data_IF_712717058930
#
_entry.id   IF_712717058930
#
_cell.length_a   1.000
_cell.length_b   1.000
_cell.length_c   1.000
_cell.angle_alpha   90.00
_cell.angle_beta   90.00
_cell.angle_gamma   90.00
#
_symmetry.space_group_name_H-M   'P 1'
#
loop_
_entity.id
_entity.type
_entity.pdbx_description
1 polymer ?
#
# COMPACT_ATOMS: atom_id res chain seq x y z
N UNK A 1 32.98 -9.62 42.86
CA UNK A 1 32.77 -10.61 42.75
C UNK A 1 31.72 -9.65 41.50
N UNK A 2 31.79 -8.99 40.52
CA UNK A 2 30.57 -8.04 39.51
C UNK A 2 29.62 -9.34 38.99
N UNK A 3 28.28 -8.66 39.06
CA UNK A 3 27.24 -9.08 38.93
C UNK A 3 26.98 -8.43 37.53
N UNK A 4 26.89 -8.78 36.29
CA UNK A 4 27.12 -8.61 35.24
C UNK A 4 25.35 -8.76 34.95
N UNK A 5 24.45 -8.05 34.82
CA UNK A 5 22.48 -7.74 34.88
C UNK A 5 23.20 -7.94 33.28
N UNK A 6 22.77 -9.02 32.46
CA UNK A 6 22.10 -9.11 31.34
C UNK A 6 20.50 -8.19 31.18
N UNK A 7 20.55 -6.82 30.55
CA UNK A 7 19.38 -6.25 30.05
C UNK A 7 18.78 -7.44 29.11
N UNK A 8 17.80 -7.98 29.60
CA UNK A 8 17.09 -8.68 28.40
C UNK A 8 16.27 -7.66 27.56
N UNK A 9 16.53 -7.34 26.66
CA UNK A 9 15.99 -5.92 25.48
C UNK A 9 14.80 -6.89 25.32
N UNK A 10 13.88 -6.75 25.99
CA UNK A 10 12.49 -6.79 25.26
C UNK A 10 12.11 -6.43 24.26
N UNK A 11 11.77 -6.77 23.01
CA UNK A 11 11.19 -5.90 22.17
C UNK A 11 9.94 -5.07 21.98
N UNK A 12 10.91 -3.55 21.90
CA UNK A 12 9.63 -2.76 21.86
C UNK A 12 8.86 -2.73 21.04
N UNK A 13 7.36 -3.07 21.32
CA UNK A 13 6.33 -3.19 20.20
C UNK A 13 6.11 -1.92 19.71
N UNK A 14 6.74 -1.89 18.44
CA UNK A 14 6.31 -0.55 17.88
C UNK A 14 4.90 -1.27 17.77
N UNK A 15 4.63 0.26 18.00
CA UNK A 15 2.66 0.39 17.80
C UNK A 15 2.93 0.95 16.41
N UNK A 16 3.48 0.49 15.44
CA UNK A 16 3.55 0.78 13.94
C UNK A 16 1.85 0.72 13.01
N UNK A 17 1.69 2.29 12.98
CA UNK A 17 0.16 1.94 12.02
C UNK A 17 0.13 1.46 10.79
N UNK A 18 -0.51 0.05 10.27
CA UNK A 18 -0.17 -0.19 9.00
C UNK A 18 -1.23 -0.08 8.53
N UNK A 19 -0.97 0.59 7.62
CA UNK A 19 -2.68 0.74 6.65
C UNK A 19 -2.68 -0.01 5.49
N UNK A 20 -4.01 -0.88 5.50
CA UNK A 20 -3.82 -1.87 4.46
C UNK A 20 -4.95 -1.01 2.89
N UNK A 21 -4.23 -1.15 1.79
CA UNK A 21 -5.00 -0.67 1.26
C UNK A 21 -5.66 -1.96 0.12
N UNK A 22 -7.09 -2.36 0.16
CA UNK A 22 -7.49 -3.35 -0.76
C UNK A 22 -8.70 -3.16 -1.88
N UNK A 23 -7.77 -3.43 -2.75
CA UNK A 23 -8.11 -3.12 -3.72
C UNK A 23 -8.78 -4.76 -4.48
N UNK A 24 -8.90 -5.04 -3.67
CA UNK A 24 -9.65 -6.92 -3.72
C UNK A 24 -11.15 -6.74 -4.21
N UNK A 25 -11.63 -6.66 -5.60
CA UNK A 25 -13.21 -6.87 -5.80
C UNK A 25 -13.72 -8.05 -5.67
N UNK A 26 -12.69 -9.85 -5.51
CA UNK A 26 -13.43 -10.58 -5.09
C UNK A 26 -13.41 -10.76 -3.54
N UNK A 27 -14.95 -11.64 -3.09
CA UNK A 27 -14.26 -11.93 -1.60
C UNK A 27 -13.86 -12.78 -1.02
N UNK A 28 -13.70 -13.77 -1.73
CA UNK A 28 -12.24 -14.98 -1.97
C UNK A 28 -10.90 -14.96 -2.98
N UNK A 29 -10.95 -13.22 -2.79
CA UNK A 29 -9.37 -12.85 -3.40
C UNK A 29 -8.27 -13.94 -2.89
N UNK A 30 -7.63 -13.88 -3.73
CA UNK A 30 -6.20 -15.33 -3.49
C UNK A 30 -5.39 -13.51 -2.82
N UNK A 31 -5.53 -12.96 -3.85
CA UNK A 31 -4.30 -11.66 -3.64
C UNK A 31 -4.33 -10.90 -2.05
N UNK A 32 -5.79 -11.03 -1.92
CA UNK A 32 -6.16 -11.01 0.11
C UNK A 32 -6.12 -11.46 0.79
N UNK A 33 -5.65 -13.12 0.52
CA UNK A 33 -5.55 -13.72 1.08
C UNK A 33 -3.61 -14.11 1.45
N UNK A 34 -3.33 -13.93 0.46
CA UNK A 34 -1.58 -13.42 0.95
C UNK A 34 -1.41 -11.94 1.26
N UNK A 35 -2.37 -11.04 1.27
CA UNK A 35 -2.26 -9.63 2.06
C UNK A 35 -2.49 -10.07 3.24
N UNK A 36 -3.04 -10.72 3.96
CA UNK A 36 -3.70 -11.11 5.13
C UNK A 36 -2.54 -11.59 6.23
N UNK A 37 -1.80 -13.04 5.13
CA UNK A 37 -0.55 -13.84 6.03
C UNK A 37 0.42 -12.67 5.98
N UNK A 38 0.68 -11.41 5.24
CA UNK A 38 1.94 -10.74 5.39
C UNK A 38 1.26 -9.64 6.62
N UNK A 39 0.46 -9.22 6.88
CA UNK A 39 -0.22 -8.34 7.78
C UNK A 39 -0.37 -9.44 9.04
N UNK A 40 -0.62 -10.26 9.16
CA UNK A 40 -0.26 -11.53 9.95
C UNK A 40 1.25 -11.21 10.66
N UNK A 41 1.71 -11.48 9.99
CA UNK A 41 3.44 -11.17 10.04
C UNK A 41 4.00 -10.48 10.60
N UNK A 42 3.68 -8.91 9.82
CA UNK A 42 3.83 -7.87 10.33
C UNK A 42 3.33 -7.60 11.64
N UNK A 43 2.47 -7.67 12.30
CA UNK A 43 1.78 -7.39 13.22
C UNK A 43 1.65 -5.67 13.50
N UNK A 44 1.28 -5.00 14.43
CA UNK A 44 1.24 -4.35 14.96
C UNK A 44 -0.46 -3.81 14.73
N UNK A 45 -0.47 -2.24 14.83
CA UNK A 45 -2.20 -2.30 14.59
C UNK A 45 -2.39 -1.88 12.87
N UNK A 46 -3.91 -2.38 12.64
CA UNK A 46 -3.92 -2.10 11.11
C UNK A 46 -5.15 -1.64 10.86
N UNK A 47 -5.48 -0.99 10.10
CA UNK A 47 -6.68 -0.02 9.46
C UNK A 47 -6.53 -0.06 7.66
N UNK A 48 -7.57 -0.61 7.92
CA UNK A 48 -8.08 -1.26 6.37
C UNK A 48 -8.84 -0.35 5.65
N UNK A 49 -8.77 -0.11 4.40
CA UNK A 49 -9.80 0.11 3.47
C UNK A 49 -9.70 -0.38 2.31
N UNK A 50 -10.56 -1.06 2.39
CA UNK A 50 -11.78 -1.67 1.28
C UNK A 50 -12.13 -0.92 -0.14
N UNK A 51 -11.29 -0.80 -0.98
CA UNK A 51 -11.80 0.47 -2.06
C UNK A 51 -12.97 -0.43 -2.70
N UNK A 52 -13.09 -1.08 -2.85
CA UNK A 52 -14.73 -1.53 -2.96
C UNK A 52 -16.33 -1.28 -2.68
N UNK A 53 -15.55 -0.80 -1.33
CA UNK A 53 -17.12 -0.10 -0.13
C UNK A 53 -16.75 1.40 0.02
N UNK A 54 -15.64 1.76 -0.45
CA UNK A 54 -15.34 3.13 -0.57
C UNK A 54 -16.14 3.95 -1.23
N UNK A 55 -16.84 5.11 -1.41
CA UNK A 55 -17.63 6.18 -2.24
C UNK A 55 -16.41 6.75 -2.83
N UNK A 56 -15.81 6.42 -3.69
CA UNK A 56 -14.87 6.80 -4.61
C UNK A 56 -15.26 7.62 -5.54
N UNK A 57 -14.86 8.88 -5.89
CA UNK A 57 -15.39 9.45 -7.11
C UNK A 57 -14.22 9.90 -7.79
N UNK A 58 -14.17 10.10 -9.27
CA UNK A 58 -13.49 10.55 -9.92
C UNK A 58 -13.47 11.86 -9.81
N UNK A 59 -12.01 12.94 -9.67
CA UNK A 59 -11.81 13.96 -10.11
C UNK A 59 -12.36 14.82 -11.54
N UNK A 60 -13.70 15.08 -10.98
CA UNK A 60 -14.45 15.96 -11.87
C UNK A 60 -13.52 17.50 -11.65
N UNK A 61 -14.29 18.61 -12.79
CA UNK A 61 -13.70 20.16 -12.79
C UNK A 61 -14.39 20.37 -11.44
N UNK A 62 -15.48 20.30 -10.95
CA UNK A 62 -16.03 21.13 -9.89
C UNK A 62 -14.89 20.09 -8.72
N UNK A 63 -14.59 19.12 -8.35
CA UNK A 63 -14.00 18.35 -7.47
C UNK A 63 -12.34 18.89 -7.32
N UNK A 64 -12.10 19.15 -8.70
CA UNK A 64 -10.58 19.88 -8.73
C UNK A 64 -10.85 21.10 -8.38
N UNK A 65 -11.50 22.35 -8.58
CA UNK A 65 -11.82 23.60 -7.70
C UNK A 65 -11.55 23.58 -6.74
N UNK A 66 -13.02 22.69 -5.87
CA UNK A 66 -12.91 22.69 -4.70
C UNK A 66 -11.82 22.25 -3.88
N UNK A 67 -11.05 21.18 -4.37
CA UNK A 67 -9.31 20.72 -3.91
C UNK A 67 -8.77 21.84 -4.06
N UNK A 68 -8.10 22.60 -5.01
CA UNK A 68 -7.30 24.00 -5.19
C UNK A 68 -7.66 24.83 -4.02
N UNK A 69 -8.98 25.16 -3.59
CA UNK A 69 -9.47 26.03 -3.00
C UNK A 69 -9.13 25.94 -1.58
N UNK A 70 -9.65 24.11 -1.09
CA UNK A 70 -8.83 24.20 0.36
C UNK A 70 -7.61 23.64 0.35
N UNK A 71 -6.76 23.52 -0.84
CA UNK A 71 -5.05 23.62 -0.59
C UNK A 71 -4.51 24.82 -0.03
N UNK A 72 -5.05 25.62 -1.35
CA UNK A 72 -4.65 27.07 -1.23
C UNK A 72 -5.13 28.02 0.06
N UNK A 73 -6.23 27.62 1.07
CA UNK A 73 -6.44 27.69 2.29
C UNK A 73 -5.56 26.56 3.70
N UNK A 74 -4.80 25.58 3.09
CA UNK A 74 -4.69 24.85 4.03
C UNK A 74 -5.72 24.23 4.48
N UNK A 75 -6.83 23.58 4.03
CA UNK A 75 -7.73 23.24 5.12
C UNK A 75 -7.77 21.61 4.77
N UNK A 76 -6.55 21.30 5.07
CA UNK A 76 -6.56 19.72 4.58
C UNK A 76 -7.19 19.11 5.75
N UNK A 77 -7.97 19.85 6.68
CA UNK A 77 -9.21 18.55 7.85
C UNK A 77 -10.48 18.33 6.79
N UNK A 78 -11.01 19.10 6.02
CA UNK A 78 -12.05 18.60 4.96
C UNK A 78 -12.23 17.14 5.06
N UNK A 79 -12.94 16.68 4.93
CA UNK A 79 -13.73 15.32 4.95
C UNK A 79 -13.24 14.56 3.52
N UNK A 80 -13.25 15.69 2.17
CA UNK A 80 -12.20 15.28 0.60
C UNK A 80 -11.23 14.46 0.94
N UNK A 81 -9.86 14.92 2.49
CA UNK A 81 -8.80 14.50 2.41
C UNK A 81 -8.59 13.44 3.10
N UNK A 82 -9.41 12.75 3.87
CA UNK A 82 -9.59 12.09 4.77
C UNK A 82 -8.69 10.81 4.07
N UNK A 83 -8.73 10.22 3.44
CA UNK A 83 -8.41 9.33 3.02
C UNK A 83 -6.91 9.52 2.78
N UNK A 84 -6.40 10.83 2.03
CA UNK A 84 -5.33 11.28 1.98
C UNK A 84 -4.46 11.61 3.19
N UNK A 85 -4.64 11.92 4.22
CA UNK A 85 -4.44 12.17 5.96
C UNK A 85 -3.82 10.45 6.21
N UNK A 86 -4.81 9.88 5.68
CA UNK A 86 -4.78 8.13 6.58
C UNK A 86 -3.52 7.70 5.41
N UNK A 87 -3.31 7.64 4.45
CA UNK A 87 -2.54 7.77 3.79
C UNK A 87 -1.12 8.44 4.08
N UNK A 88 -1.20 9.45 4.30
CA UNK A 88 0.33 10.26 5.06
C UNK A 88 0.79 9.33 6.07
N UNK A 89 -0.29 9.39 7.26
CA UNK A 89 0.08 9.14 8.88
C UNK A 89 0.61 7.83 8.75
N UNK A 90 0.11 6.41 7.76
CA UNK A 90 0.71 5.61 8.15
C UNK A 90 2.24 5.29 8.17
N UNK A 91 2.41 4.26 8.90
CA UNK A 91 3.94 4.23 9.45
C UNK A 91 4.32 2.91 8.26
N UNK A 92 3.70 1.79 7.53
CA UNK A 92 3.80 1.42 7.10
C UNK A 92 2.37 0.91 6.10
N UNK A 93 2.98 0.64 4.89
CA UNK A 93 1.40 1.04 4.17
C UNK A 93 1.62 -0.93 2.94
N UNK A 94 0.53 -1.46 3.11
CA UNK A 94 0.08 -2.65 2.26
C UNK A 94 -1.11 -2.54 0.91
N UNK A 95 -0.37 -2.56 -0.08
CA UNK A 95 -1.33 -2.38 -0.68
C UNK A 95 -1.79 -3.89 -1.43
N UNK A 96 -2.59 -4.56 -1.54
CA UNK A 96 -2.92 -5.68 -2.27
C UNK A 96 -4.43 -5.41 -3.80
N UNK A 97 -3.46 -5.47 -4.67
CA UNK A 97 -4.13 -5.62 -5.50
C UNK A 97 -3.88 -6.41 -6.50
N UNK A 98 -5.01 -7.75 -7.48
CA UNK A 98 -4.74 -8.46 -8.51
C UNK A 98 -4.45 -7.86 -9.91
N UNK A 99 -3.77 -8.90 -10.51
CA UNK A 99 -2.65 -8.24 -11.75
C UNK A 99 -4.03 -8.52 -12.44
N UNK A 100 -4.21 -7.32 -13.64
CA UNK A 100 -5.56 -7.25 -14.38
C UNK A 100 -4.91 -6.25 -15.56
N UNK A 101 -5.17 -6.90 -16.90
CA UNK A 101 -5.07 -5.97 -17.92
C UNK A 101 -3.51 -5.53 -17.74
N UNK A 102 -2.68 -6.10 -17.61
CA UNK A 102 -0.96 -5.80 -16.92
C UNK A 102 -0.53 -4.80 -16.17
N UNK A 103 -1.30 -4.08 -15.09
CA UNK A 103 -2.13 -3.50 -14.61
C UNK A 103 -2.62 -3.92 -12.87
N UNK A 104 -3.43 -3.08 -12.55
CA UNK A 104 -4.16 -3.21 -11.16
C UNK A 104 -5.44 -2.75 -11.72
N UNK A 105 -6.44 -3.13 -10.42
CA UNK A 105 -7.77 -2.43 -10.81
C UNK A 105 -8.00 -1.03 -10.92
N UNK A 106 -9.15 -0.44 -11.83
CA UNK A 106 -9.04 0.92 -11.70
C UNK A 106 -9.32 1.59 -10.38
N UNK A 107 -9.96 0.86 -9.76
CA UNK A 107 -10.35 1.33 -8.06
C UNK A 107 -9.24 1.70 -7.46
N UNK A 108 -7.73 1.02 -7.70
CA UNK A 108 -6.74 1.35 -7.23
C UNK A 108 -6.00 2.75 -7.61
N UNK A 109 -5.97 2.98 -9.29
CA UNK A 109 -5.68 4.30 -9.85
C UNK A 109 -6.71 5.16 -9.42
N UNK A 110 -8.16 4.83 -9.21
CA UNK A 110 -9.01 6.08 -8.51
C UNK A 110 -9.01 6.75 -6.95
N UNK A 111 -8.38 5.54 -6.39
CA UNK A 111 -8.05 6.24 -4.95
C UNK A 111 -6.45 6.80 -5.10
N UNK A 112 -5.60 6.29 -5.96
CA UNK A 112 -4.62 7.08 -5.99
C UNK A 112 -4.54 8.27 -6.74
N UNK A 113 -5.34 9.08 -7.87
CA UNK A 113 -5.82 10.07 -7.63
C UNK A 113 -6.42 11.09 -6.37
N UNK A 114 -7.40 10.31 -5.42
CA UNK A 114 -7.75 10.98 -4.53
C UNK A 114 -7.08 11.36 -3.47
N UNK A 115 -6.14 10.56 -3.44
CA UNK A 115 -4.81 10.77 -2.39
C UNK A 115 -3.90 11.92 -2.72
N UNK A 116 -3.54 11.79 -4.17
CA UNK A 116 -2.26 12.71 -4.38
C UNK A 116 -2.86 14.06 -4.30
N UNK A 117 -2.67 14.65 -2.93
CA UNK A 117 -2.91 15.96 -2.67
C UNK A 117 -1.65 16.55 -2.35
N UNK A 118 -1.50 18.00 -3.01
CA UNK A 118 -0.30 18.81 -2.92
C UNK A 118 -0.41 19.31 -1.55
N UNK A 119 0.40 19.60 -0.75
CA UNK A 119 0.56 20.16 0.34
C UNK A 119 0.71 19.18 1.54
N UNK A 120 0.13 17.98 1.09
CA UNK A 120 -0.63 16.56 2.18
C UNK A 120 0.48 15.35 2.38
N UNK A 121 0.35 14.91 1.35
CA UNK A 121 1.07 14.35 0.58
C UNK A 121 2.45 13.90 -0.09
N UNK A 122 2.59 14.74 -0.97
CA UNK A 122 3.78 15.32 -1.71
C UNK A 122 3.52 16.85 -2.04
N UNK A 123 4.57 17.57 -2.09
CA UNK A 123 4.82 18.99 -2.32
C UNK A 123 6.07 18.68 -3.63
N UNK A 124 6.21 20.43 -4.42
CA UNK A 124 7.64 20.45 -4.88
C UNK A 124 8.81 20.94 -3.93
N UNK A 125 9.93 20.86 -4.56
CA UNK A 125 11.15 21.57 -4.45
C UNK A 125 11.57 23.26 -5.25
N UNK A 126 11.71 23.92 -4.28
CA UNK A 126 12.28 25.06 -5.05
C UNK A 126 12.76 25.24 -6.90
N UNK A 127 13.22 23.81 -6.91
CA UNK A 127 13.73 23.17 -8.14
C UNK A 127 12.43 22.54 -9.15
N UNK A 128 11.51 22.63 -8.49
CA UNK A 128 10.39 21.93 -9.00
C UNK A 128 10.06 20.22 -9.12
N UNK A 129 11.33 19.81 -8.14
CA UNK A 129 10.96 17.85 -7.91
C UNK A 129 10.26 17.75 -7.19
N UNK A 130 9.60 17.28 -7.60
CA UNK A 130 8.98 16.03 -6.06
C UNK A 130 9.27 15.67 -4.98
N UNK A 131 8.67 16.36 -3.58
CA UNK A 131 9.14 15.59 -2.43
C UNK A 131 7.81 15.91 -1.74
N UNK A 132 7.86 13.91 -1.19
CA UNK A 132 6.70 13.13 -0.66
C UNK A 132 7.04 13.46 1.06
N UNK A 133 5.92 13.77 1.65
CA UNK A 133 5.26 14.37 2.88
C UNK A 133 4.97 12.77 3.63
N UNK A 134 4.83 11.91 2.80
CA UNK A 134 4.26 10.66 3.66
C UNK A 134 5.31 9.95 4.64
N UNK A 135 4.61 9.82 5.99
CA UNK A 135 5.67 8.60 6.98
C UNK A 135 6.13 7.73 6.95
N UNK A 136 5.63 6.57 5.94
CA UNK A 136 5.56 5.74 5.80
C UNK A 136 6.94 5.40 5.64
N UNK A 137 7.81 4.22 5.71
CA UNK A 137 9.37 3.86 5.72
C UNK A 137 8.96 2.75 5.01
N UNK A 138 8.19 2.21 4.50
CA UNK A 138 8.03 0.67 3.44
C UNK A 138 6.41 0.72 3.16
N UNK A 139 6.79 0.25 1.48
CA UNK A 139 5.75 0.05 1.02
C UNK A 139 5.51 -1.67 0.52
N UNK A 140 4.78 -2.34 0.87
CA UNK A 140 4.13 -3.95 0.17
C UNK A 140 3.34 -3.66 -0.68
N UNK A 141 3.72 -4.04 -1.91
CA UNK A 141 2.94 -4.35 -3.40
C UNK A 141 2.67 -6.06 -3.45
N UNK A 142 1.25 -6.57 -2.67
CA UNK A 142 0.83 -7.81 -2.81
C UNK A 142 -0.01 -7.62 -4.27
N UNK A 143 0.42 -9.01 -4.88
CA UNK A 143 -0.39 -9.08 -6.17
C UNK A 143 -0.22 -10.73 -6.40
N UNK A 144 -1.47 -11.07 -7.44
CA UNK A 144 -1.77 -12.12 -7.92
C UNK A 144 -1.78 -12.37 -9.43
N UNK A 145 -1.23 -12.65 -10.52
CA UNK A 145 -1.56 -12.95 -12.21
C UNK A 145 -2.18 -14.29 -12.19
N UNK A 146 -2.98 -14.40 -13.26
CA UNK A 146 -3.63 -15.87 -13.87
C UNK A 146 -2.46 -16.39 -14.72
N UNK A 147 -1.83 -15.61 -15.34
CA UNK A 147 -0.85 -16.10 -16.38
C UNK A 147 0.67 -15.76 -16.09
N UNK A 148 1.46 -15.46 -16.84
CA UNK A 148 2.87 -14.49 -16.30
C UNK A 148 2.58 -13.34 -15.76
N UNK A 149 3.95 -12.43 -15.01
CA UNK A 149 3.36 -11.37 -14.24
C UNK A 149 4.48 -10.44 -15.29
N UNK A 150 4.16 -9.31 -15.65
CA UNK A 150 5.01 -7.66 -15.64
C UNK A 150 4.67 -7.05 -14.96
N UNK A 151 6.27 -6.52 -14.45
CA UNK A 151 5.57 -5.83 -13.17
C UNK A 151 5.95 -4.15 -13.63
N UNK A 152 6.31 -3.89 -14.92
CA UNK A 152 5.85 -2.65 -14.99
C UNK A 152 5.20 -1.86 -15.13
N UNK A 153 3.75 -1.96 -15.63
CA UNK A 153 2.88 -0.98 -15.35
C UNK A 153 1.64 -1.46 -13.87
N UNK A 154 2.30 -2.26 -13.15
CA UNK A 154 1.64 -2.23 -11.82
C UNK A 154 2.41 -2.01 -10.68
N UNK A 155 3.27 -2.92 -10.23
CA UNK A 155 4.40 -2.51 -9.23
C UNK A 155 5.35 -1.53 -9.39
N UNK A 156 6.25 -1.25 -10.44
CA UNK A 156 6.60 -0.44 -11.27
C UNK A 156 6.45 0.56 -11.32
N UNK A 157 4.87 1.20 -11.71
CA UNK A 157 3.96 2.45 -11.04
C UNK A 157 4.26 2.71 -9.76
N UNK A 158 3.77 1.94 -8.78
CA UNK A 158 3.49 2.05 -7.38
C UNK A 158 5.11 2.32 -6.83
N UNK A 159 5.83 1.83 -7.30
CA UNK A 159 7.19 1.94 -6.75
C UNK A 159 7.56 2.67 -7.19
N UNK A 160 7.47 3.49 -8.13
CA UNK A 160 7.56 4.96 -8.85
C UNK A 160 6.74 6.16 -8.00
N UNK A 161 6.29 5.65 -7.96
CA UNK A 161 5.22 7.05 -6.93
C UNK A 161 5.29 6.97 -5.45
N UNK A 162 5.56 5.93 -5.05
CA UNK A 162 5.84 5.61 -3.42
C UNK A 162 7.18 6.25 -3.48
N UNK A 163 8.66 6.56 -3.89
CA UNK A 163 9.55 6.82 -4.10
C UNK A 163 10.00 8.44 -4.66
N UNK A 164 9.23 8.43 -5.59
CA UNK A 164 9.58 9.95 -6.15
C UNK A 164 8.89 10.84 -5.96
N UNK A 165 7.46 10.63 -5.23
CA UNK A 165 6.21 11.64 -5.16
C UNK A 165 5.78 11.19 -3.79
N UNK A 166 5.93 10.40 -3.19
CA UNK A 166 4.89 9.79 -1.68
C UNK A 166 6.41 10.40 -0.44
N UNK A 167 7.70 9.53 -0.59
CA UNK A 167 8.63 9.68 0.01
C UNK A 167 9.00 8.57 0.62
N UNK A 168 8.19 7.68 0.22
CA UNK A 168 8.45 5.67 0.35
C UNK A 168 9.92 5.60 -0.14
N UNK A 169 10.82 5.40 1.17
CA UNK A 169 12.09 4.71 0.20
C UNK A 169 12.33 3.61 0.36
N UNK A 170 11.57 2.19 0.53
CA UNK A 170 11.04 1.33 0.39
C UNK A 170 10.44 0.70 -0.54
N UNK A 171 10.22 -0.34 -1.02
CA UNK A 171 9.11 -0.90 -1.62
C UNK A 171 9.39 -1.76 -1.89
N UNK A 172 8.67 -3.54 -1.37
CA UNK A 172 8.52 -4.12 -1.83
C UNK A 172 7.56 -5.30 -2.64
N UNK A 173 7.71 -6.15 -3.62
CA UNK A 173 6.74 -7.08 -4.50
C UNK A 173 6.67 -8.29 -3.73
N UNK A 174 5.51 -8.49 -3.19
CA UNK A 174 4.74 -9.78 -3.14
C UNK A 174 4.20 -10.67 -3.99
N UNK A 175 4.35 -11.63 -5.02
CA UNK A 175 3.39 -12.19 -6.10
C UNK A 175 3.45 -13.70 -6.15
N UNK A 176 2.24 -14.05 -6.43
CA UNK A 176 2.03 -15.40 -7.15
C UNK A 176 1.53 -15.02 -8.58
N UNK A 177 1.84 -15.84 -9.43
CA UNK A 177 1.67 -16.20 -11.12
C UNK A 177 1.89 -17.20 -11.68
N UNK A 178 0.99 -17.83 -12.33
CA UNK A 178 0.80 -19.09 -13.42
C UNK A 178 -0.47 -19.53 -12.33
N UNK A 179 -1.78 -18.86 -11.85
CA UNK A 179 -2.92 -19.25 -11.05
C UNK A 179 -3.87 -19.33 -12.05
N UNK A 180 -3.95 -19.52 -13.17
CA UNK A 180 -5.04 -19.88 -14.10
C UNK A 180 -4.10 -20.59 -15.51
N UNK A 181 -3.59 -21.03 -15.21
CA UNK A 181 -2.88 -22.08 -16.62
C UNK A 181 -2.63 -23.41 -16.25
N UNK A 182 -2.99 -23.74 -17.13
CA UNK A 182 -2.97 -25.00 -17.17
C UNK A 182 -1.77 -25.88 -16.81
N UNK A 183 -2.07 -26.95 -15.89
CA UNK A 183 -0.79 -27.64 -15.42
C UNK A 183 -0.13 -27.22 -13.88
N UNK A 184 -0.52 -25.92 -13.78
CA UNK A 184 -0.28 -25.61 -12.01
C UNK A 184 -1.46 -25.76 -11.06
N UNK A 185 -1.27 -25.58 -9.60
CA UNK A 185 -2.05 -26.05 -8.72
C UNK A 185 -2.37 -24.45 -8.26
N UNK A 186 -3.30 -23.70 -8.64
CA UNK A 186 -3.49 -22.20 -7.85
C UNK A 186 -3.24 -22.50 -6.03
N UNK A 187 -3.70 -23.73 -5.83
CA UNK A 187 -3.78 -23.40 -3.86
C UNK A 187 -2.37 -23.82 -3.44
N UNK A 188 -1.59 -24.63 -4.10
CA UNK A 188 0.19 -25.03 -3.76
C UNK A 188 0.97 -23.98 -3.93
N UNK A 189 0.29 -22.99 -5.69
CA UNK A 189 1.38 -21.80 -5.48
C UNK A 189 0.90 -20.70 -4.55
N UNK A 190 -0.44 -20.53 -3.55
CA UNK A 190 -0.76 -19.54 -2.91
C UNK A 190 -0.37 -19.88 -1.66
N UNK A 191 -0.57 -21.19 -1.62
CA UNK A 191 0.07 -21.71 0.27
C UNK A 191 1.41 -21.50 0.48
N UNK A 192 2.23 -21.94 -1.46
CA UNK A 192 3.56 -21.58 -0.94
C UNK A 192 4.15 -20.33 -0.99
N UNK A 193 3.57 -19.38 -1.48
CA UNK A 193 3.58 -17.60 -0.99
C UNK A 193 3.30 -17.28 0.17
N UNK A 194 2.57 -17.83 0.97
CA UNK A 194 2.31 -17.64 2.38
C UNK A 194 3.42 -18.04 3.26
N UNK A 195 3.63 -19.38 2.70
CA UNK A 195 4.68 -19.94 3.90
C UNK A 195 6.27 -19.43 3.36
N UNK A 196 6.62 -18.91 2.50
CA UNK A 196 7.57 -17.90 2.15
C UNK A 196 7.97 -16.67 2.74
N UNK A 197 6.21 -15.80 3.28
CA UNK A 197 5.83 -14.88 4.25
C UNK A 197 6.09 -14.93 5.35
N UNK A 198 5.82 -16.45 5.68
CA UNK A 198 6.21 -16.96 7.49
C UNK A 198 7.38 -17.04 7.53
N UNK A 199 8.08 -17.34 6.60
CA UNK A 199 9.87 -18.01 6.81
C UNK A 199 10.56 -16.71 6.33
N UNK A 200 10.27 -15.70 5.99
CA UNK A 200 11.44 -14.55 5.19
C UNK A 200 11.47 -13.64 6.04
N UNK A 201 9.83 -12.95 6.55
CA UNK A 201 9.95 -11.56 6.70
C UNK A 201 10.32 -11.61 8.49
N UNK A 202 11.15 -11.80 8.88
CA UNK A 202 12.51 -11.71 10.01
C UNK A 202 11.68 -10.20 10.69
N UNK A 203 10.89 -10.44 11.76
CA UNK A 203 10.84 -9.30 13.02
C UNK A 203 12.35 -9.00 13.05
#
# INVERSE_FOLDING_TARGET
MLQIQMRVNSPEWRNDMILYVNACVRADSRTDRIARALLERLGGEQEEVRLGEECLQPLSEERLVRRTELTERGDYADPMFALARQFQSADEIVIAAPYWDLSFPAVLKLYLENIYVTGLVSTYTEEGKPHGLCKAKKLWYVTTAGGPYVPDFSYGYIRTLARECFGIPETELIRAEMLDVQGYDARELVARQIEMIRNRIGR
#
